data_IF_963833627336
#
_entry.id   IF_963833627336
#
_cell.length_a   1.000
_cell.length_b   1.000
_cell.length_c   1.000
_cell.angle_alpha   90.00
_cell.angle_beta   90.00
_cell.angle_gamma   90.00
#
_symmetry.space_group_name_H-M   'P 1'
#
loop_
_entity.id
_entity.type
_entity.pdbx_description
1 polymer ?
#
# COMPACT_ATOMS: atom_id res chain seq x y z
N UNK A 1 16.46 13.58 10.47
CA UNK A 1 15.49 13.56 9.40
C UNK A 1 14.90 12.55 9.36
N UNK A 2 13.88 12.08 8.97
CA UNK A 2 13.39 10.78 8.75
C UNK A 2 13.70 10.78 7.65
N UNK A 3 13.73 9.01 7.43
CA UNK A 3 14.00 8.40 6.00
C UNK A 3 12.82 7.50 5.27
N UNK A 4 13.24 7.52 4.33
CA UNK A 4 11.99 7.07 3.96
C UNK A 4 12.16 6.10 2.42
N UNK A 5 11.81 4.97 2.54
CA UNK A 5 12.20 3.74 1.11
C UNK A 5 11.15 3.69 0.50
N UNK A 6 11.84 3.93 -0.56
CA UNK A 6 10.72 3.46 -1.92
C UNK A 6 10.45 2.29 -2.53
N UNK A 7 10.01 1.22 -2.20
CA UNK A 7 10.14 -0.36 -2.41
C UNK A 7 9.72 -0.27 -3.77
N UNK A 8 9.93 -1.24 -4.31
CA UNK A 8 9.25 -1.51 -5.68
C UNK A 8 9.44 -2.88 -6.14
N UNK A 9 8.17 -3.33 -7.03
CA UNK A 9 8.61 -4.05 -8.58
C UNK A 9 7.84 -3.59 -9.14
N UNK A 10 8.94 -3.49 -10.79
CA UNK A 10 8.11 -2.55 -12.21
C UNK A 10 9.30 -3.71 -13.54
N UNK A 11 7.71 -4.59 -13.95
CA UNK A 11 8.33 -4.88 -15.52
C UNK A 11 8.76 -4.10 -16.36
N UNK A 12 7.62 -3.55 -16.67
CA UNK A 12 7.30 -2.57 -17.76
C UNK A 12 7.55 -0.97 -17.18
N UNK A 13 8.20 -0.89 -16.23
CA UNK A 13 8.50 0.22 -15.02
C UNK A 13 7.60 1.47 -15.55
N UNK A 14 6.19 1.44 -15.46
CA UNK A 14 5.09 1.81 -15.15
C UNK A 14 5.10 2.44 -13.48
N UNK A 15 5.17 1.17 -12.75
CA UNK A 15 5.72 1.80 -11.20
C UNK A 15 6.58 2.75 -11.06
N UNK A 16 7.78 2.32 -11.67
CA UNK A 16 9.08 2.91 -11.73
C UNK A 16 8.35 4.73 -12.19
N UNK A 17 8.17 4.52 -13.28
CA UNK A 17 7.32 6.24 -13.55
C UNK A 17 6.79 6.81 -12.27
N UNK A 18 5.80 5.83 -11.73
CA UNK A 18 4.99 6.77 -10.94
C UNK A 18 5.78 6.88 -9.33
N UNK A 19 6.85 6.05 -9.19
CA UNK A 19 7.60 5.79 -8.01
C UNK A 19 8.65 7.20 -7.92
N UNK A 20 9.11 7.53 -9.43
CA UNK A 20 9.81 8.95 -9.46
C UNK A 20 9.27 10.21 -8.88
N UNK A 21 7.78 10.13 -9.02
CA UNK A 21 6.92 11.81 -9.02
C UNK A 21 6.40 11.58 -7.40
N UNK A 22 5.94 10.01 -6.68
CA UNK A 22 6.08 10.01 -5.29
C UNK A 22 7.41 10.29 -4.55
N UNK A 23 8.83 9.81 -5.39
CA UNK A 23 10.12 10.40 -4.73
C UNK A 23 10.49 12.28 -4.57
N UNK A 24 9.65 12.45 -5.96
CA UNK A 24 9.97 13.85 -6.05
C UNK A 24 9.31 14.85 -4.74
N UNK A 25 7.81 14.43 -4.28
CA UNK A 25 6.91 14.46 -3.43
C UNK A 25 7.36 14.27 -1.96
N UNK A 26 7.77 13.56 -1.64
CA UNK A 26 8.44 13.10 -0.57
C UNK A 26 9.80 14.32 -0.31
N UNK A 27 10.64 14.45 -1.56
CA UNK A 27 11.92 15.48 -0.93
C UNK A 27 11.75 17.12 -0.88
N UNK A 28 10.16 17.62 -1.46
CA UNK A 28 10.16 18.30 -1.87
C UNK A 28 9.69 18.98 -0.02
N UNK A 29 9.27 18.23 0.90
CA UNK A 29 9.05 17.88 1.86
C UNK A 29 10.79 18.09 3.08
N UNK A 30 11.20 17.65 2.79
CA UNK A 30 12.67 17.43 3.40
C UNK A 30 13.05 16.25 4.18
N UNK A 31 12.40 14.81 3.30
CA UNK A 31 12.82 14.00 3.80
C UNK A 31 13.60 13.10 2.81
N UNK A 32 14.55 12.67 3.72
CA UNK A 32 15.76 11.42 2.86
C UNK A 32 14.78 10.50 2.39
N UNK A 33 15.02 10.18 0.81
CA UNK A 33 14.35 9.41 0.09
C UNK A 33 15.61 7.89 -0.86
N UNK A 34 15.35 6.85 -0.32
CA UNK A 34 16.00 5.76 -1.58
C UNK A 34 14.89 5.74 -1.73
N UNK A 35 15.03 4.88 -3.42
CA UNK A 35 14.46 4.25 -4.20
C UNK A 35 15.33 2.79 -4.23
N UNK A 36 14.94 1.60 -3.86
CA UNK A 36 14.97 0.08 -4.55
C UNK A 36 14.00 -0.54 -4.96
N UNK A 37 14.63 -1.35 -5.74
CA UNK A 37 13.58 -2.74 -6.34
C UNK A 37 13.69 -3.77 -5.30
N UNK A 38 12.65 -4.60 -5.21
CA UNK A 38 12.58 -6.06 -4.93
C UNK A 38 13.57 -7.34 -5.81
N UNK A 39 14.35 -8.00 -5.43
CA UNK A 39 14.70 -9.09 -6.34
C UNK A 39 13.75 -9.75 -7.48
N UNK A 40 14.25 -10.14 -8.60
CA UNK A 40 13.73 -10.45 -9.41
C UNK A 40 13.51 -12.20 -9.22
N UNK A 41 12.48 -12.67 -9.36
CA UNK A 41 12.32 -14.19 -9.43
C UNK A 41 11.91 -14.69 -10.70
N UNK A 42 11.74 -14.36 -12.09
CA UNK A 42 12.05 -14.43 -12.98
C UNK A 42 13.28 -15.29 -13.62
N UNK A 43 13.68 -15.82 -14.50
CA UNK A 43 15.26 -16.14 -15.12
C UNK A 43 15.14 -14.88 -16.15
N UNK A 44 16.17 -14.83 -16.60
CA UNK A 44 16.48 -13.94 -17.85
C UNK A 44 16.19 -14.54 -19.31
N UNK A 45 15.77 -15.77 -19.66
CA UNK A 45 15.36 -16.54 -20.49
C UNK A 45 13.58 -16.15 -20.16
N UNK A 46 12.82 -15.90 -19.21
CA UNK A 46 11.65 -15.86 -19.08
C UNK A 46 11.46 -14.03 -19.62
N UNK A 47 12.09 -13.41 -18.73
CA UNK A 47 12.50 -11.85 -19.16
C UNK A 47 12.35 -11.83 -20.41
N UNK A 48 13.15 -12.56 -21.52
CA UNK A 48 13.25 -12.32 -22.77
C UNK A 48 12.10 -12.25 -23.66
N UNK A 49 11.28 -13.45 -23.53
CA UNK A 49 10.27 -14.27 -24.27
C UNK A 49 9.20 -13.48 -23.18
N UNK A 50 9.48 -12.82 -22.62
CA UNK A 50 7.97 -11.06 -21.98
C UNK A 50 8.38 -10.07 -22.36
N UNK A 51 9.43 -10.16 -23.59
CA UNK A 51 10.09 -8.97 -23.74
C UNK A 51 10.20 -7.71 -23.11
N UNK A 52 10.46 -8.46 -21.78
CA UNK A 52 11.23 -7.05 -20.41
C UNK A 52 11.83 -6.55 -20.87
N UNK A 53 11.80 -4.55 -20.53
CA UNK A 53 12.90 -3.92 -20.75
C UNK A 53 14.02 -4.30 -20.00
N UNK A 54 15.13 -3.43 -20.14
CA UNK A 54 16.18 -3.87 -19.57
C UNK A 54 16.04 -2.86 -18.18
N UNK A 55 16.12 -3.36 -17.06
CA UNK A 55 15.67 -3.19 -15.61
C UNK A 55 16.30 -1.94 -15.19
N UNK A 56 15.29 -1.06 -14.22
CA UNK A 56 16.20 0.71 -13.92
C UNK A 56 17.40 0.42 -13.18
N UNK A 57 18.34 1.35 -13.44
CA UNK A 57 19.41 0.94 -12.22
C UNK A 57 19.28 2.13 -11.52
N UNK A 58 18.73 0.67 -10.38
CA UNK A 58 18.27 0.78 -8.96
C UNK A 58 18.43 0.21 -8.04
N UNK A 59 18.90 0.46 -7.09
CA UNK A 59 19.92 -1.22 -6.25
C UNK A 59 18.64 -1.88 -5.40
N UNK A 60 18.79 -3.11 -5.85
CA UNK A 60 17.96 -4.37 -5.16
C UNK A 60 18.22 -4.21 -3.70
N UNK A 61 16.90 -4.12 -2.90
CA UNK A 61 16.88 -4.17 -1.03
C UNK A 61 16.79 -5.27 -0.90
N UNK A 62 17.73 -5.58 0.51
CA UNK A 62 17.64 -6.94 1.33
C UNK A 62 16.93 -6.58 2.26
N UNK A 63 16.30 -7.38 3.37
CA UNK A 63 15.31 -7.92 3.95
C UNK A 63 15.64 -6.73 5.21
N UNK A 64 17.15 -6.96 5.83
CA UNK A 64 17.83 -6.20 6.86
C UNK A 64 17.59 -4.85 7.06
N UNK A 65 18.15 -4.23 5.55
CA UNK A 65 17.85 -2.78 5.42
C UNK A 65 16.61 -2.33 5.56
N UNK A 66 15.32 -2.86 5.68
CA UNK A 66 14.26 -2.53 6.23
C UNK A 66 13.74 -1.73 7.56
N UNK A 67 14.86 -2.18 8.38
CA UNK A 67 15.26 -1.48 10.20
C UNK A 67 15.54 -0.35 9.45
N UNK A 68 16.01 0.28 8.99
CA UNK A 68 16.88 1.36 8.57
C UNK A 68 15.90 2.46 8.42
N UNK A 69 15.01 2.50 8.05
CA UNK A 69 14.24 3.30 7.31
C UNK A 69 12.92 3.75 8.40
N UNK A 70 12.43 4.97 8.34
CA UNK A 70 11.24 5.35 9.29
C UNK A 70 10.08 4.54 8.88
N UNK A 71 9.73 4.86 7.30
CA UNK A 71 8.94 4.77 6.72
C UNK A 71 8.83 3.96 5.24
N UNK A 72 8.19 3.67 4.61
CA UNK A 72 8.09 2.40 3.49
C UNK A 72 7.15 3.56 2.36
N UNK A 73 6.93 3.32 1.25
CA UNK A 73 6.24 3.04 0.22
C UNK A 73 6.43 2.19 -0.66
N UNK A 74 5.50 1.52 -1.30
CA UNK A 74 5.36 0.30 -1.35
C UNK A 74 4.63 0.34 -2.89
N UNK A 75 5.70 0.34 -3.95
CA UNK A 75 4.59 0.62 -5.68
C UNK A 75 5.02 -0.76 -6.11
N UNK A 76 3.86 -1.81 -6.85
CA UNK A 76 3.42 -2.98 -6.96
C UNK A 76 2.31 -3.19 -8.34
N UNK A 77 2.37 -3.60 -9.22
CA UNK A 77 1.80 -3.81 -11.11
C UNK A 77 0.81 -5.40 -10.14
N UNK A 78 0.04 -4.58 -10.29
CA UNK A 78 -1.51 -5.88 -10.20
C UNK A 78 -1.25 -7.13 -10.71
N UNK A 79 -1.37 -8.09 -10.05
CA UNK A 79 -1.89 -9.48 -10.65
C UNK A 79 -3.29 -9.87 -9.81
N UNK A 80 -4.03 -10.06 -10.70
CA UNK A 80 -5.36 -10.39 -10.37
C UNK A 80 -5.82 -9.68 -8.82
N UNK A 81 -5.19 -8.13 -9.03
CA UNK A 81 -6.27 -7.77 -8.01
C UNK A 81 -4.79 -8.19 -6.32
N UNK A 82 -4.01 -8.80 -6.44
CA UNK A 82 -2.85 -8.89 -5.61
C UNK A 82 -1.89 -8.26 -6.13
N UNK A 83 -0.31 -8.39 -5.12
CA UNK A 83 0.83 -8.01 -5.72
C UNK A 83 1.38 -9.53 -6.48
N UNK A 84 2.58 -8.78 -7.03
CA UNK A 84 3.28 -9.95 -7.94
C UNK A 84 4.08 -10.92 -7.03
N UNK A 85 4.38 -12.46 -7.04
CA UNK A 85 4.98 -13.04 -6.86
C UNK A 85 6.68 -12.41 -6.21
N UNK A 86 7.01 -11.33 -6.89
CA UNK A 86 8.51 -11.11 -6.54
C UNK A 86 8.32 -10.15 -5.26
N UNK A 87 7.36 -9.65 -5.15
CA UNK A 87 6.81 -8.74 -3.44
C UNK A 87 6.65 -9.87 -2.86
N UNK A 88 5.86 -10.80 -2.99
CA UNK A 88 5.39 -11.95 -1.98
C UNK A 88 6.88 -12.25 -1.77
N UNK A 89 7.65 -12.98 -2.44
CA UNK A 89 9.03 -13.89 -2.09
C UNK A 89 9.41 -12.69 -0.83
N UNK A 90 9.55 -11.51 -1.38
CA UNK A 90 10.45 -10.45 -0.81
C UNK A 90 9.64 -10.09 1.02
N UNK A 91 8.56 -10.38 0.65
CA UNK A 91 7.85 -9.63 2.02
C UNK A 91 7.95 -11.45 2.91
N UNK A 92 7.97 -12.34 2.10
CA UNK A 92 8.07 -13.61 2.95
C UNK A 92 9.09 -14.11 3.95
N UNK A 93 9.93 -13.45 3.31
CA UNK A 93 11.98 -13.24 3.90
C UNK A 93 11.43 -12.73 5.24
N UNK A 94 10.40 -11.67 5.19
CA UNK A 94 10.61 -10.97 6.62
C UNK A 94 10.39 -11.36 7.93
N UNK A 95 10.09 -12.95 8.01
CA UNK A 95 10.03 -13.45 9.28
C UNK A 95 10.69 -13.49 10.58
N UNK A 96 11.71 -12.81 10.62
CA UNK A 96 12.49 -12.49 11.62
C UNK A 96 12.64 -11.16 12.05
N UNK A 97 11.84 -10.42 11.30
CA UNK A 97 11.79 -9.11 11.75
C UNK A 97 10.73 -8.96 11.98
N UNK A 98 9.55 -9.69 11.63
CA UNK A 98 7.99 -10.10 12.10
C UNK A 98 8.01 -10.23 13.70
N UNK A 99 9.00 -11.38 14.37
CA UNK A 99 9.24 -11.69 14.85
C UNK A 99 9.69 -10.91 16.24
N UNK A 100 10.64 -10.03 15.52
CA UNK A 100 11.16 -9.06 16.88
C UNK A 100 10.60 -8.11 16.89
N UNK A 101 9.78 -7.64 16.13
CA UNK A 101 8.40 -6.18 15.97
C UNK A 101 9.40 -5.04 15.71
N UNK A 102 10.60 -5.54 14.55
CA UNK A 102 11.47 -4.47 14.05
C UNK A 102 10.78 -3.53 13.14
N UNK A 103 9.76 -3.88 12.28
CA UNK A 103 9.08 -2.52 12.03
C UNK A 103 8.11 -1.93 12.10
N UNK A 104 7.47 -2.26 13.59
CA UNK A 104 6.20 -2.34 14.09
C UNK A 104 6.75 -0.58 14.28
N UNK A 105 4.98 0.55 14.59
CA UNK A 105 5.41 1.99 14.62
C UNK A 105 6.02 2.32 13.97
N UNK A 106 6.23 2.17 12.31
CA UNK A 106 6.94 2.92 11.16
C UNK A 106 5.92 2.93 9.96
N UNK A 107 6.06 3.87 9.23
CA UNK A 107 4.46 4.47 8.75
C UNK A 107 4.59 3.76 7.38
N UNK A 108 3.80 3.62 7.01
CA UNK A 108 3.69 2.87 5.37
C UNK A 108 2.90 3.02 4.57
N UNK A 109 2.70 3.26 3.16
CA UNK A 109 2.22 3.46 1.48
C UNK A 109 1.52 3.04 0.72
N UNK A 110 0.50 2.82 0.01
CA UNK A 110 1.30 1.87 -1.20
C UNK A 110 0.52 2.68 -2.82
N UNK A 111 1.39 2.62 -3.76
CA UNK A 111 0.82 2.69 -5.15
C UNK A 111 0.99 1.70 -6.22
N UNK A 112 0.60 1.76 -6.86
CA UNK A 112 0.20 0.33 -8.18
C UNK A 112 -0.38 0.89 -9.75
N UNK A 113 -0.13 -0.18 -10.35
CA UNK A 113 -0.24 -0.21 -11.69
C UNK A 113 -1.31 -1.42 -12.22
N UNK A 114 -2.49 -0.49 -12.72
CA UNK A 114 -3.24 -2.05 -13.34
C UNK A 114 -3.29 -2.03 -15.41
N UNK A 115 -3.82 -3.10 -16.03
CA UNK A 115 -4.12 -3.03 -17.04
C UNK A 115 -5.52 -2.57 -17.08
N UNK A 116 -6.50 -2.53 -16.62
CA UNK A 116 -7.40 -2.07 -16.66
C UNK A 116 -8.07 -1.34 -15.36
N UNK A 117 -8.94 -0.28 -15.75
CA UNK A 117 -9.56 0.85 -14.57
C UNK A 117 -9.68 0.14 -13.45
N UNK A 118 -10.91 -0.57 -13.08
CA UNK A 118 -11.29 -1.37 -12.22
C UNK A 118 -10.78 -2.76 -11.72
N UNK A 119 -9.48 -2.94 -12.59
CA UNK A 119 -9.10 -4.79 -12.70
C UNK A 119 -7.51 -4.72 -11.59
N UNK A 120 -8.16 -4.24 -9.86
CA UNK A 120 -7.42 -4.43 -9.18
C UNK A 120 -6.77 -3.14 -8.57
N UNK A 121 -7.19 -1.82 -9.18
CA UNK A 121 -6.64 -0.39 -8.42
C UNK A 121 -6.71 -0.60 -6.52
N UNK A 122 -8.28 -0.74 -6.37
CA UNK A 122 -8.37 -0.44 -5.06
C UNK A 122 -8.04 -2.35 -4.17
N UNK A 123 -8.03 -3.11 -4.66
CA UNK A 123 -7.85 -4.63 -4.05
C UNK A 123 -6.30 -4.52 -3.94
N UNK A 124 -5.83 -4.31 -5.06
CA UNK A 124 -3.89 -5.19 -4.54
C UNK A 124 -3.50 -3.99 -3.97
N UNK A 125 -3.95 -2.59 -2.77
CA UNK A 125 -3.66 -2.10 -2.09
C UNK A 125 -4.50 -2.94 -0.23
N UNK A 126 -5.60 -3.05 -0.55
CA UNK A 126 -6.15 -3.93 0.15
C UNK A 126 -5.77 -5.48 0.72
N UNK A 127 -4.59 -6.41 -0.47
CA UNK A 127 -3.63 -7.59 -0.19
C UNK A 127 -2.89 -6.91 0.79
N UNK A 128 -2.17 -6.06 0.03
CA UNK A 128 -0.90 -5.47 1.24
C UNK A 128 -1.26 -5.07 2.29
N UNK A 129 -2.55 -4.62 2.85
CA UNK A 129 -2.94 -4.52 4.44
C UNK A 129 -2.93 -5.31 5.11
N UNK A 130 -2.77 -6.73 4.96
CA UNK A 130 -2.95 -7.73 5.88
C UNK A 130 -1.58 -7.83 6.58
N UNK A 131 -0.55 -8.02 5.22
CA UNK A 131 1.03 -7.46 5.51
C UNK A 131 1.39 -6.65 6.98
N UNK A 132 0.87 -5.19 6.07
CA UNK A 132 0.78 -4.31 7.17
C UNK A 132 0.47 -4.37 8.64
N UNK A 133 -0.75 -4.73 8.66
CA UNK A 133 -1.39 -5.17 10.03
C UNK A 133 -0.03 -6.17 11.16
N UNK A 134 0.15 -7.14 10.35
CA UNK A 134 0.92 -8.39 10.76
C UNK A 134 2.12 -7.61 11.38
N UNK A 135 2.73 -6.69 10.96
CA UNK A 135 3.87 -6.10 11.11
C UNK A 135 3.69 -5.16 12.06
N UNK A 136 2.62 -4.41 12.40
CA UNK A 136 2.58 -3.21 13.01
C UNK A 136 2.93 -2.06 12.79
N UNK A 137 2.57 -2.18 10.87
CA UNK A 137 3.09 -0.81 10.33
C UNK A 137 1.90 0.33 10.36
N UNK A 138 2.10 1.78 10.27
CA UNK A 138 1.12 2.64 10.41
C UNK A 138 0.58 2.79 9.44
N UNK A 139 -0.32 2.49 8.64
CA UNK A 139 -0.63 2.66 6.94
C UNK A 139 -1.64 4.16 6.95
N UNK A 140 -1.15 4.59 5.74
CA UNK A 140 -1.44 6.37 5.47
C UNK A 140 -1.79 5.98 4.48
N UNK A 141 -3.28 6.05 4.02
CA UNK A 141 -3.94 6.29 2.96
C UNK A 141 -3.87 7.63 2.07
N UNK A 142 -3.59 7.65 0.77
CA UNK A 142 -3.75 8.35 -0.02
C UNK A 142 -4.96 9.54 0.47
N UNK A 143 -6.16 9.00 0.61
CA UNK A 143 -7.48 9.98 0.72
C UNK A 143 -7.69 10.83 -0.56
N UNK A 144 -8.26 11.25 -0.91
CA UNK A 144 -8.89 12.71 -1.62
C UNK A 144 -7.86 13.68 -2.00
N UNK A 145 -6.67 13.70 -1.45
CA UNK A 145 -6.32 14.75 -1.14
C UNK A 145 -6.01 15.99 -2.64
N UNK A 146 -5.93 15.01 -3.44
CA UNK A 146 -5.71 15.31 -5.26
C UNK A 146 -6.71 15.40 -5.58
N UNK A 147 -7.41 16.75 -6.64
CA UNK A 147 -8.70 16.63 -7.20
C UNK A 147 -8.63 15.84 -8.09
N UNK A 148 -7.36 15.70 -8.59
CA UNK A 148 -8.24 14.83 -10.29
C UNK A 148 -8.34 13.26 -9.77
N UNK A 149 -8.82 12.99 -8.66
CA UNK A 149 -9.44 11.34 -8.56
C UNK A 149 -10.98 11.68 -8.67
N UNK A 150 -11.50 12.99 -8.50
CA UNK A 150 -12.64 13.48 -8.72
C UNK A 150 -12.65 13.83 -10.27
N UNK A 151 -11.72 13.23 -11.08
CA UNK A 151 -12.27 13.33 -12.33
C UNK A 151 -12.28 12.60 -13.46
N UNK A 152 -13.48 12.59 -14.30
CA UNK A 152 -14.05 11.74 -14.75
C UNK A 152 -14.28 11.97 -16.19
N UNK A 153 -13.67 13.14 -16.71
CA UNK A 153 -13.46 13.26 -18.14
C UNK A 153 -11.92 12.40 -19.21
N UNK A 154 -11.51 11.88 -18.20
CA UNK A 154 -10.54 10.50 -18.60
C UNK A 154 -10.45 9.59 -17.96
N UNK A 155 -9.64 8.27 -18.27
CA UNK A 155 -9.57 7.31 -17.47
C UNK A 155 -8.10 7.99 -16.63
N UNK A 156 -7.84 7.76 -15.40
CA UNK A 156 -7.25 8.02 -14.04
C UNK A 156 -7.19 6.63 -13.57
N UNK A 157 -5.92 6.62 -13.10
CA UNK A 157 -5.71 5.98 -11.83
C UNK A 157 -5.32 6.20 -10.72
N UNK A 158 -5.37 5.26 -9.85
CA UNK A 158 -5.65 5.83 -8.16
C UNK A 158 -6.72 5.79 -7.67
N UNK A 159 -6.47 5.98 -6.38
CA UNK A 159 -7.81 5.75 -5.44
C UNK A 159 -7.48 6.24 -3.90
N UNK A 160 -8.38 6.34 -3.46
CA UNK A 160 -8.21 6.71 -1.73
C UNK A 160 -7.39 6.23 -0.97
N UNK A 161 -6.84 4.81 -1.69
CA UNK A 161 -5.84 3.72 -0.47
C UNK A 161 -4.00 4.10 -1.38
N UNK A 162 -4.60 5.21 -2.45
CA UNK A 162 -3.12 5.14 -3.02
C UNK A 162 -3.04 5.52 -4.80
N UNK A 163 -1.66 6.29 -5.06
CA UNK A 163 -1.62 6.69 -6.45
C UNK A 163 -1.76 5.37 -7.27
N UNK A 164 -2.20 5.67 -8.27
CA UNK A 164 -2.36 4.57 -9.47
C UNK A 164 -2.34 5.11 -10.87
N UNK A 165 -1.71 4.07 -11.54
CA UNK A 165 -1.98 4.51 -13.44
C UNK A 165 -2.21 3.29 -13.50
N UNK A 166 -3.21 3.60 -15.03
CA UNK A 166 -3.59 2.61 -15.58
C UNK A 166 -2.68 1.88 -17.20
N UNK A 167 -2.65 1.01 -17.22
CA UNK A 167 -1.08 0.98 -18.34
C UNK A 167 -1.86 0.23 -19.35
N UNK A 168 -3.24 -0.19 -20.15
CA UNK A 168 -3.74 -0.52 -20.75
C UNK A 168 -3.60 -2.14 -21.13
N UNK A 169 -4.35 -3.01 -21.97
CA UNK A 169 -4.48 -4.03 -21.57
C UNK A 169 -2.83 -4.79 -22.46
N UNK A 170 -2.17 -4.07 -23.38
CA UNK A 170 -1.19 -4.26 -24.16
C UNK A 170 -0.19 -3.74 -23.33
N UNK A 171 -0.33 -2.81 -22.44
CA UNK A 171 0.83 -2.41 -21.86
C UNK A 171 1.25 -1.19 -22.57
N UNK A 172 0.77 -0.81 -23.28
CA UNK A 172 1.13 0.57 -23.80
C UNK A 172 0.86 2.35 -23.62
N UNK A 173 -0.20 2.16 -22.36
CA UNK A 173 -0.75 3.40 -22.29
C UNK A 173 0.24 3.75 -20.88
N UNK A 174 1.42 5.29 -21.18
CA UNK A 174 1.70 5.25 -20.42
C UNK A 174 1.19 6.11 -18.74
N UNK A 175 1.96 6.02 -17.52
CA UNK A 175 1.33 7.04 -16.58
C UNK A 175 0.88 8.68 -17.28
N UNK A 176 -0.45 9.06 -17.10
CA UNK A 176 -0.52 10.61 -17.18
C UNK A 176 -0.18 11.85 -16.37
N UNK A 177 -0.28 12.65 -16.92
CA UNK A 177 0.03 13.72 -16.25
C UNK A 177 -0.84 14.11 -14.92
N UNK A 178 -2.29 13.86 -14.95
CA UNK A 178 -2.86 13.51 -13.52
C UNK A 178 -2.53 12.67 -12.77
N UNK A 179 -1.95 11.25 -13.33
CA UNK A 179 -1.91 10.20 -12.50
C UNK A 179 -0.04 10.62 -11.50
N UNK A 180 0.63 11.20 -12.61
CA UNK A 180 1.76 11.72 -11.71
C UNK A 180 1.72 12.85 -10.59
N UNK A 181 0.35 13.79 -10.81
CA UNK A 181 0.25 14.85 -10.19
C UNK A 181 -0.26 14.07 -8.98
N UNK A 182 -0.43 13.13 -9.20
CA UNK A 182 -2.07 12.52 -7.90
C UNK A 182 -0.58 11.63 -6.90
N UNK A 183 0.26 11.27 -7.61
CA UNK A 183 1.91 10.37 -7.10
C UNK A 183 2.58 11.18 -6.29
N UNK A 184 3.12 12.59 -6.79
CA UNK A 184 3.44 13.55 -6.52
C UNK A 184 2.51 13.87 -4.75
N UNK A 185 1.51 13.94 -5.12
CA UNK A 185 0.62 14.61 -4.23
C UNK A 185 1.04 13.41 -2.69
N UNK A 186 0.74 12.62 -3.28
CA UNK A 186 0.80 11.02 -2.10
C UNK A 186 1.79 11.24 -1.27
N UNK A 187 3.01 11.60 -2.03
CA UNK A 187 4.38 11.59 -1.36
C UNK A 187 4.57 13.40 -0.71
N UNK A 188 4.01 13.97 -0.96
CA UNK A 188 4.14 15.36 0.05
C UNK A 188 3.28 15.47 1.60
N UNK A 189 2.09 14.29 1.14
CA UNK A 189 1.27 14.86 2.21
C UNK A 189 1.67 13.67 3.04
N UNK A 190 2.04 12.31 2.75
CA UNK A 190 3.05 11.14 4.08
C UNK A 190 4.07 11.77 4.28
N UNK A 191 4.75 12.24 3.02
CA UNK A 191 6.49 13.80 4.24
C UNK A 191 5.48 13.89 5.38
N UNK A 192 4.65 15.28 5.22
CA UNK A 192 3.84 16.05 5.59
C UNK A 192 3.38 15.16 7.32
N UNK A 193 3.10 14.32 6.98
CA UNK A 193 2.02 13.20 8.59
C UNK A 193 3.81 12.87 9.53
N UNK A 194 4.66 11.95 8.53
CA UNK A 194 6.13 11.61 8.91
C UNK A 194 6.45 12.53 9.96
N UNK A 195 7.35 13.83 8.94
CA UNK A 195 7.62 14.70 9.74
C UNK A 195 6.82 15.37 10.79
N UNK A 196 5.38 15.46 11.12
CA UNK A 196 4.75 15.79 12.17
C UNK A 196 5.23 15.26 13.19
N UNK A 197 5.01 13.42 12.66
CA UNK A 197 5.20 12.54 14.00
C UNK A 197 7.07 12.63 14.30
N UNK A 198 7.71 12.82 13.79
CA UNK A 198 9.03 13.28 14.12
C UNK A 198 9.14 14.26 15.09
N UNK A 199 8.65 15.00 14.41
CA UNK A 199 8.76 16.25 15.42
C UNK A 199 8.33 16.41 16.80
N UNK A 200 6.61 15.77 16.78
CA UNK A 200 6.34 14.80 18.07
C UNK A 200 7.09 14.08 19.03
N UNK A 201 7.87 13.32 18.38
CA UNK A 201 8.57 12.33 19.29
C UNK A 201 10.21 13.08 19.85
N UNK A 202 10.52 14.31 19.71
CA UNK A 202 11.24 15.06 19.63
C UNK A 202 11.30 16.11 21.09
N UNK A 203 9.73 16.62 20.90
CA UNK A 203 8.78 17.15 21.77
C UNK A 203 8.15 16.66 23.13
N UNK A 204 8.37 15.02 23.16
CA UNK A 204 8.05 14.12 24.46
C UNK A 204 9.28 13.75 25.21
N UNK A 205 10.49 13.31 23.99
CA UNK A 205 11.75 13.71 25.00
C UNK A 205 12.21 14.09 25.29
N UNK A 206 11.82 15.85 25.09
CA UNK A 206 12.54 16.74 25.84
C UNK A 206 11.65 17.14 27.15
N UNK A 207 10.27 16.77 27.05
CA UNK A 207 9.48 16.83 28.24
C UNK A 207 9.85 15.98 29.27
N UNK A 208 10.49 14.73 29.18
CA UNK A 208 10.74 13.55 30.09
C UNK A 208 12.25 14.10 31.16
N UNK A 209 12.83 14.99 29.76
CA UNK A 209 14.21 15.32 30.44
C UNK A 209 13.86 16.59 31.87
N UNK A 210 12.54 17.45 31.39
CA UNK A 210 12.11 18.75 32.55
C UNK A 210 11.23 17.52 33.46
N UNK A 211 10.94 16.50 33.28
CA UNK A 211 10.04 15.99 34.55
C UNK A 211 11.61 15.08 35.38
N UNK A 212 12.54 15.26 34.91
CA UNK A 212 13.19 14.11 35.65
C UNK A 212 14.24 14.99 36.18
N UNK A 213 14.95 16.18 35.59
CA UNK A 213 15.45 17.23 36.31
C UNK A 213 14.38 17.79 37.47
N UNK A 214 13.56 17.89 37.20
CA UNK A 214 12.05 18.48 38.28
C UNK A 214 12.07 17.42 39.27
N UNK A 215 12.41 16.47 39.03
CA UNK A 215 12.82 15.36 40.53
C UNK A 215 13.82 14.83 41.02
N UNK A 216 14.89 15.35 40.49
CA UNK A 216 16.55 15.33 40.79
C UNK A 216 16.47 17.08 42.08
N UNK A 217 15.86 17.84 41.45
CA UNK A 217 16.04 18.69 42.03
C UNK A 217 14.94 19.00 43.47
N UNK A 218 14.11 18.42 43.08
CA UNK A 218 13.33 17.92 44.73
C UNK A 218 14.12 17.28 45.61
N UNK A 219 14.79 16.04 44.84
CA UNK A 219 15.49 14.79 45.66
C UNK A 219 16.78 15.79 46.18
N UNK A 220 17.10 17.11 45.76
CA UNK A 220 18.80 17.74 46.36
C UNK A 220 18.07 18.65 47.19
N UNK A 221 16.98 18.91 47.69
CA UNK A 221 16.56 19.69 48.88
C UNK A 221 16.02 19.12 50.14
N UNK A 222 15.21 17.90 49.93
CA UNK A 222 14.94 16.64 51.31
C UNK A 222 16.01 16.02 51.33
N UNK A 223 17.34 15.99 51.91
CA UNK A 223 17.46 15.08 53.18
C UNK A 223 18.26 15.85 53.95
N UNK A 224 18.19 15.79 55.43
CA UNK A 224 18.20 15.12 56.16
C UNK A 224 17.75 15.94 57.52
N UNK A 225 16.62 15.35 58.05
CA UNK A 225 16.28 14.92 59.49
C UNK A 225 15.60 13.75 59.85
N UNK A 226 16.28 13.51 61.15
CA UNK A 226 16.75 11.94 61.20
C UNK A 226 15.22 11.36 62.40
N UNK A 227 14.64 10.54 61.78
CA UNK A 227 13.40 9.92 63.22
C UNK A 227 13.94 8.98 63.22
N UNK A 228 14.18 9.06 64.95
CA UNK A 228 14.20 7.84 65.53
C UNK A 228 12.99 6.51 65.86
N UNK A 229 13.47 5.15 66.51
CA UNK A 229 12.49 4.27 65.73
C UNK A 229 11.25 4.39 66.86
N UNK A 230 9.97 3.32 66.30
CA UNK A 230 8.58 3.37 66.96
C UNK A 230 8.95 2.05 66.89
N UNK A 231 8.25 1.78 68.12
CA UNK A 231 8.05 0.47 68.48
C UNK A 231 6.53 -0.36 68.47
N UNK A 232 6.63 -1.71 68.00
CA UNK A 232 5.20 -2.63 68.04
C UNK A 232 4.20 -2.59 69.40
N UNK A 233 3.26 -2.34 68.81
CA UNK A 233 2.11 -3.24 69.51
C UNK A 233 1.23 -3.53 69.00
N UNK A 234 0.17 -4.56 69.50
CA UNK A 234 -0.54 -5.45 68.89
C UNK A 234 -2.12 -5.15 68.18
N UNK A 235 -2.83 -5.99 67.54
CA UNK A 235 -4.15 -6.07 67.36
C UNK A 235 -5.53 -5.13 67.91
N UNK A 236 -6.30 -5.36 66.95
CA UNK A 236 -8.13 -5.85 66.90
C UNK A 236 -8.67 -5.68 65.73
N UNK A 237 -10.11 -6.64 65.33
CA UNK A 237 -10.48 -6.64 64.71
C UNK A 237 -11.32 -5.17 64.53
N UNK A 238 -12.20 -4.85 63.02
CA UNK A 238 -13.69 -4.96 62.94
C UNK A 238 -14.32 -5.29 61.90
N UNK A 239 -15.19 -5.89 60.60
CA UNK A 239 -15.56 -5.57 60.07
C UNK A 239 -17.03 -4.71 59.93
N UNK A 240 -17.15 -4.35 58.61
CA UNK A 240 -19.47 -4.68 59.06
C UNK A 240 -19.65 -4.96 57.26
N UNK A 241 -20.31 -6.25 56.99
CA UNK A 241 -21.61 -6.62 56.43
C UNK A 241 -21.74 -5.87 55.58
N UNK A 242 -22.36 -6.69 54.54
CA UNK A 242 -23.70 -7.25 53.98
C UNK A 242 -24.54 -5.77 53.04
N UNK A 243 -25.17 -5.98 51.59
CA UNK A 243 -25.62 -7.11 50.75
C UNK A 243 -26.19 -6.81 49.70
N UNK A 244 -26.31 -8.10 48.52
CA UNK A 244 -27.32 -8.36 47.38
C UNK A 244 -27.54 -9.08 47.42
N UNK A 245 -28.71 -9.61 47.52
CA UNK A 245 -29.45 -10.79 47.37
C UNK A 245 -29.69 -11.27 45.94
N UNK A 246 -29.13 -12.99 45.75
CA UNK A 246 -29.48 -13.51 44.25
C UNK A 246 -31.33 -14.20 44.61
N UNK A 247 -31.80 -14.46 43.47
CA UNK A 247 -32.61 -15.21 42.95
C UNK A 247 -32.37 -15.55 41.96
N UNK A 248 -31.27 -17.37 41.67
CA UNK A 248 -32.02 -18.50 41.96
C UNK A 248 -32.96 -18.53 41.02
N UNK A 249 -33.50 -19.93 40.26
CA UNK A 249 -33.16 -21.05 40.13
C UNK A 249 -33.19 -21.45 38.60
N UNK A 250 -32.91 -22.51 37.66
CA UNK A 250 -31.85 -24.16 38.35
C UNK A 250 -31.24 -24.44 37.19
N UNK A 251 -30.07 -25.11 36.49
CA UNK A 251 -29.73 -26.40 36.58
C UNK A 251 -29.64 -27.42 36.09
N UNK A 252 -29.10 -27.64 35.14
CA UNK A 252 -27.58 -28.60 35.87
C UNK A 252 -26.41 -28.95 34.59
N UNK A 253 -25.56 -28.33 34.54
CA UNK A 253 -24.28 -29.54 35.20
C UNK A 253 -24.07 -30.82 34.81
N UNK A 254 -23.19 -31.18 34.61
CA UNK A 254 -21.74 -31.13 34.90
C UNK A 254 -20.84 -31.65 33.90
N UNK A 255 -19.29 -31.24 34.16
CA UNK A 255 -17.97 -31.50 32.87
C UNK A 255 -17.28 -32.47 33.58
N UNK A 256 -16.15 -32.59 33.00
CA UNK A 256 -15.41 -33.76 32.11
C UNK A 256 -14.11 -34.71 32.90
N UNK A 257 -13.49 -35.44 31.90
CA UNK A 257 -12.50 -35.80 31.66
C UNK A 257 -12.37 -37.22 31.08
N UNK A 258 -11.07 -37.14 29.76
CA UNK A 258 -9.78 -38.03 30.19
C UNK A 258 -10.21 -39.20 28.77
N UNK A 259 -9.14 -39.72 28.14
CA UNK A 259 -8.09 -40.55 28.07
C UNK A 259 -8.74 -41.64 26.94
N UNK A 260 -7.94 -41.59 26.02
CA UNK A 260 -7.77 -42.88 24.91
C UNK A 260 -7.68 -44.63 25.43
N UNK A 261 -7.99 -45.52 24.70
CA UNK A 261 -6.97 -46.42 24.17
C UNK A 261 -7.59 -47.28 22.80
N UNK A 262 -6.08 -47.67 21.64
CA UNK A 262 -6.26 -48.48 20.76
C UNK A 262 -6.78 -49.59 20.96
N UNK A 263 -7.42 -50.63 19.54
CA UNK A 263 -7.16 -51.47 19.04
C UNK A 263 -7.85 -51.72 17.71
N UNK A 264 -7.30 -52.13 16.94
CA UNK A 264 -6.94 -53.52 15.43
C UNK A 264 -8.00 -54.22 15.68
N UNK A 265 -8.87 -54.83 14.30
CA UNK A 265 -8.29 -55.52 13.58
C UNK A 265 -9.30 -55.31 12.10
N UNK A 266 -8.50 -55.98 11.21
CA UNK A 266 -8.57 -56.97 10.16
C UNK A 266 -9.79 -56.27 8.83
N UNK A 267 -9.55 -55.84 7.76
CA UNK A 267 -9.40 -56.42 6.14
C UNK A 267 -11.06 -57.03 6.12
N UNK A 268 -11.55 -56.77 4.57
CA UNK A 268 -11.84 -58.13 3.44
C UNK A 268 -12.01 -57.47 2.19
N UNK A 269 -11.65 -57.44 1.28
CA UNK A 269 -11.57 -57.23 0.03
C UNK A 269 -13.18 -57.11 -1.23
N UNK A 270 -13.20 -56.63 -1.49
CA UNK A 270 -14.04 -56.65 -2.98
C UNK A 270 -13.76 -55.58 -3.86
N UNK A 271 -13.36 -55.58 -4.91
CA UNK A 271 -13.35 -56.27 -6.29
C UNK A 271 -14.01 -55.12 -7.56
N UNK A 272 -13.58 -54.91 -8.25
CA UNK A 272 -13.85 -53.88 -9.66
C UNK A 272 -14.30 -55.06 -10.21
N UNK A 273 -15.57 -54.77 -11.20
CA UNK A 273 -16.06 -54.81 -12.92
C UNK A 273 -15.56 -53.92 -13.48
N UNK A 274 -14.67 -54.48 -14.50
CA UNK A 274 -14.67 -53.96 -15.71
C UNK A 274 -16.09 -54.30 -17.06
N UNK A 275 -16.34 -53.07 -17.87
CA UNK A 275 -17.48 -52.99 -19.37
C UNK A 275 -17.52 -54.05 -19.65
N UNK A 276 -19.06 -54.11 -19.96
CA UNK A 276 -19.11 -54.29 -21.34
C UNK A 276 -20.58 -53.29 -22.09
N UNK A 277 -20.55 -53.47 -23.33
CA UNK A 277 -21.36 -52.81 -24.33
C UNK A 277 -23.02 -52.12 -24.15
N UNK A 278 -23.28 -51.32 -24.88
CA UNK A 278 -24.11 -50.86 -25.56
C UNK A 278 -24.48 -49.41 -25.88
N UNK A 279 -24.38 -49.19 -27.49
CA UNK A 279 -25.14 -48.39 -28.03
C UNK A 279 -26.35 -47.29 -27.50
N UNK A 280 -26.35 -46.22 -27.74
CA UNK A 280 -27.11 -45.24 -28.31
C UNK A 280 -26.31 -43.70 -28.59
N UNK A 281 -27.09 -43.14 -29.75
CA UNK A 281 -27.00 -41.91 -30.41
C UNK A 281 -26.50 -40.90 -30.10
N UNK A 282 -25.43 -39.65 -30.69
CA UNK A 282 -24.95 -38.73 -30.32
C UNK A 282 -25.73 -37.94 -31.38
N UNK A 283 -26.31 -36.68 -30.93
CA UNK A 283 -27.01 -36.17 -31.90
C UNK A 283 -25.81 -35.02 -32.33
N UNK A 284 -25.66 -35.39 -34.34
CA UNK A 284 -25.53 -34.59 -35.06
C UNK A 284 -24.89 -33.01 -35.00
N UNK A 285 -24.02 -32.29 -35.07
CA UNK A 285 -23.76 -30.68 -34.99
C UNK A 285 -23.43 -30.64 -36.65
N UNK A 286 -24.44 -29.83 -36.97
CA UNK A 286 -24.41 -29.32 -38.59
C UNK A 286 -23.22 -28.48 -38.44
N UNK A 287 -22.39 -29.02 -39.40
CA UNK A 287 -21.38 -28.26 -40.04
C UNK A 287 -21.99 -26.87 -40.55
N UNK A 288 -21.20 -25.86 -39.87
CA UNK A 288 -21.90 -24.10 -40.88
C UNK A 288 -20.30 -24.05 -41.52
N UNK A 289 -20.90 -23.71 -42.76
CA UNK A 289 -19.99 -23.31 -44.17
C UNK A 289 -19.79 -22.10 -43.96
N UNK A 290 -18.16 -22.13 -44.38
CA UNK A 290 -17.69 -20.69 -43.93
C UNK A 290 -18.61 -19.08 -44.75
N UNK A 291 -18.63 -18.38 -44.04
CA UNK A 291 -19.05 -17.12 -44.60
C UNK A 291 -18.02 -16.54 -45.40
N UNK A 292 -18.16 -16.07 -46.67
CA UNK A 292 -17.48 -15.78 -47.27
C UNK A 292 -16.81 -14.63 -47.03
N UNK A 293 -15.59 -13.84 -47.19
CA UNK A 293 -14.83 -12.84 -46.63
C UNK A 293 -15.43 -11.65 -47.58
N UNK A 294 -15.83 -10.59 -47.20
CA UNK A 294 -16.46 -9.31 -47.84
C UNK A 294 -14.66 -8.32 -47.96
N UNK A 295 -14.47 -8.25 -49.25
CA UNK A 295 -13.40 -7.29 -50.11
C UNK A 295 -13.35 -5.76 -49.31
N UNK A 296 -12.34 -5.89 -49.02
CA UNK A 296 -12.11 -4.66 -48.20
C UNK A 296 -11.53 -3.44 -49.75
N UNK A 297 -12.28 -2.46 -49.29
CA UNK A 297 -12.12 -1.10 -50.74
C UNK A 297 -10.54 -1.05 -50.56
N UNK A 298 -9.96 -1.00 -52.02
CA UNK A 298 -8.81 -0.53 -52.39
C UNK A 298 -8.70 0.77 -52.07
N UNK A 299 -7.84 1.18 -51.13
CA UNK A 299 -6.76 2.88 -50.98
C UNK A 299 -6.82 3.31 -51.95
N UNK A 300 -7.27 4.03 -52.68
CA UNK A 300 -7.20 5.29 -53.74
C UNK A 300 -5.69 6.04 -52.95
N UNK A 301 -4.78 6.05 -54.02
CA UNK A 301 -3.31 6.76 -54.18
C UNK A 301 -4.24 8.06 -54.52
N UNK A 302 -3.57 9.46 -53.36
CA UNK A 302 -3.76 10.90 -54.15
C UNK A 302 -2.64 11.47 -53.71
N UNK A 303 -1.79 12.31 -54.62
CA UNK A 303 -0.26 12.14 -54.67
C UNK A 303 0.25 13.57 -53.47
N UNK A 304 1.40 13.25 -53.43
CA UNK A 304 2.38 14.68 -53.37
C UNK A 304 2.15 15.76 -54.11
N UNK A 305 2.08 16.97 -52.82
CA UNK A 305 2.37 18.02 -52.77
C UNK A 305 3.94 18.65 -52.21
N UNK A 306 5.03 19.41 -53.26
CA UNK A 306 6.00 19.73 -52.95
C UNK A 306 6.14 20.97 -51.93
N UNK A 307 7.29 20.80 -51.08
CA UNK A 307 8.01 21.84 -50.47
C UNK A 307 8.02 23.21 -50.98
N UNK A 308 7.59 24.22 -50.73
CA UNK A 308 8.61 25.93 -51.10
C UNK A 308 8.53 26.41 -50.14
N UNK A 309 10.01 27.36 -50.11
CA UNK A 309 10.49 27.69 -48.68
C UNK A 309 10.78 29.51 -49.11
N UNK A 310 10.40 29.76 -48.21
CA UNK A 310 10.51 31.08 -47.11
C UNK A 310 10.48 32.70 -48.38
N UNK A 311 10.21 33.78 -47.87
CA UNK A 311 11.10 34.17 -46.45
C UNK A 311 10.71 35.16 -45.75
N UNK A 312 10.81 35.65 -44.31
CA UNK A 312 10.66 36.26 -43.62
C UNK A 312 10.10 37.88 -43.58
N UNK A 313 9.77 38.41 -42.63
CA UNK A 313 9.85 39.83 -42.13
C UNK A 313 8.99 40.18 -40.95
N UNK A 314 9.69 40.98 -39.89
CA UNK A 314 9.58 41.46 -38.74
C UNK A 314 8.30 42.51 -38.89
N UNK A 315 7.62 42.39 -37.56
CA UNK A 315 7.46 43.99 -37.44
C UNK A 315 6.34 43.96 -35.95
N UNK A 316 7.05 44.50 -34.75
CA UNK A 316 5.96 45.07 -33.80
C UNK A 316 5.56 46.13 -33.73
N UNK A 317 4.27 46.40 -32.82
CA UNK A 317 4.36 47.31 -31.90
C UNK A 317 2.98 46.74 -31.00
N UNK A 318 3.54 47.15 -29.43
CA UNK A 318 3.47 47.67 -28.72
C UNK A 318 1.91 47.31 -27.53
N UNK A 319 2.40 47.48 -26.35
CA UNK A 319 1.24 47.37 -25.50
C UNK A 319 0.63 48.76 -24.71
N UNK A 320 -0.36 48.63 -23.91
CA UNK A 320 -0.53 49.62 -23.17
C UNK A 320 -0.84 48.61 -21.55
N UNK A 321 -0.62 48.82 -20.74
CA UNK A 321 -0.42 49.62 -18.85
C UNK A 321 -1.61 48.80 -18.38
N UNK A 322 -1.51 48.30 -16.90
CA UNK A 322 -2.03 48.21 -15.31
C UNK A 322 -3.12 49.40 -15.06
N UNK A 323 -4.23 49.41 -14.31
CA UNK A 323 -4.37 48.69 -12.90
C UNK A 323 -5.70 48.84 -12.58
N UNK A 324 -6.24 48.41 -11.47
CA UNK A 324 -6.41 47.16 -10.43
C UNK A 324 -7.97 47.16 -10.33
N UNK A 325 -8.19 46.27 -9.35
CA UNK A 325 -8.79 45.98 -8.39
C UNK A 325 -10.23 45.64 -8.65
N UNK A 326 -11.23 44.35 -8.14
CA UNK A 326 -12.41 44.52 -7.21
C UNK A 326 -11.96 42.32 -6.87
N UNK A 327 -12.02 42.54 -5.77
CA UNK A 327 -12.22 41.26 -4.60
C UNK A 327 -13.23 40.80 -4.80
N UNK A 328 -13.39 39.18 -4.63
CA UNK A 328 -14.70 38.73 -4.67
C UNK A 328 -14.54 37.28 -3.85
N UNK A 329 -15.07 37.69 -2.44
CA UNK A 329 -15.06 36.60 -1.37
C UNK A 329 -15.70 35.42 -2.11
N UNK A 330 -16.02 34.52 -2.26
CA UNK A 330 -16.61 32.99 -2.15
C UNK A 330 -16.77 32.50 -1.35
N UNK A 331 -17.59 32.31 -0.87
CA UNK A 331 -18.34 31.29 0.66
C UNK A 331 -17.79 30.00 -0.18
N UNK A 332 -17.16 29.26 0.83
CA UNK A 332 -16.68 28.23 0.58
C UNK A 332 -17.79 26.74 1.25
N UNK A 333 -19.39 26.52 0.44
CA UNK A 333 -20.62 25.67 0.50
C UNK A 333 -19.38 24.20 1.11
N UNK A 334 -19.84 23.55 2.06
CA UNK A 334 -19.40 22.17 2.52
C UNK A 334 -20.41 21.40 1.51
N UNK A 335 -19.52 20.72 0.47
CA UNK A 335 -20.63 19.38 -0.08
C UNK A 335 -20.04 18.02 0.96
N UNK A 336 -20.99 17.71 1.30
CA UNK A 336 -20.67 16.13 1.70
C UNK A 336 -21.07 15.48 0.56
N UNK A 337 -20.53 14.05 0.17
CA UNK A 337 -20.99 13.01 -0.65
C UNK A 337 -19.57 11.83 -0.54
#
# INVERSE_FOLDING_TARGET
MPTVYIIIYSLYHHIYKVAKDVQKGLESEGVTVKLFQVPETLSDEILEKLHAPPKPDIPVITVDALTEADAFLFGVPTRFGTFPAQMKSFLDATGALWATGALSGKFVGTFFSTASQHGGQETTAYTLLTYFAHHGLNYVPLGFANSNLFDNTEVVGGSPYGAGTVANGDGSREPTVKELEIAHTQGENFAKLLNTFHRGLGLADDKQVEDVQKVEDKQSNDVIEEAAPVTATTATTTAPTAAVAATEANEAAVAPASATPAAETTTTSREVPAATSATTEEPSIKEVEPVPAKEEPKSESKPKVEEEKKPATASKPAAPKTTPKKEEKKESKCFCM
#
